data_IF_743100743568
#
_entry.id   IF_743100743568
#
_cell.length_a   1.000
_cell.length_b   1.000
_cell.length_c   1.000
_cell.angle_alpha   90.00
_cell.angle_beta   90.00
_cell.angle_gamma   90.00
#
_symmetry.space_group_name_H-M   'P 1'
#
loop_
_entity.id
_entity.type
_entity.pdbx_description
1 polymer ?
#
# COMPACT_ATOMS: atom_id res chain seq x y z
N UNK A 1 -12.66 -6.96 0.61
CA UNK A 1 -11.19 -7.87 1.10
C UNK A 1 -10.29 -6.97 0.83
N UNK A 2 -9.37 -6.68 2.18
CA UNK A 2 -8.66 -5.82 2.43
C UNK A 2 -7.53 -5.64 1.38
N UNK A 3 -7.22 -6.36 0.71
CA UNK A 3 -6.39 -6.72 -0.06
C UNK A 3 -6.62 -6.06 -1.32
N UNK A 4 -7.83 -6.69 -1.68
CA UNK A 4 -8.13 -5.92 -3.33
C UNK A 4 -8.32 -4.66 -3.16
N UNK A 5 -8.80 -3.94 -2.21
CA UNK A 5 -9.06 -2.47 -2.09
C UNK A 5 -7.88 -1.74 -1.99
N UNK A 6 -6.85 -2.65 -1.23
CA UNK A 6 -4.89 -1.66 -0.99
C UNK A 6 -4.47 -2.20 -2.52
N UNK A 7 -5.25 -2.94 -3.27
CA UNK A 7 -4.31 -3.17 -4.76
C UNK A 7 -5.38 -2.07 -5.61
N UNK A 8 -6.45 -1.55 -5.49
CA UNK A 8 -7.16 -0.81 -6.08
C UNK A 8 -6.14 0.45 -5.49
N UNK A 9 -5.87 0.98 -4.74
CA UNK A 9 -5.57 2.37 -4.37
C UNK A 9 -4.51 3.01 -4.44
N UNK A 10 -3.49 1.58 -4.87
CA UNK A 10 -2.02 1.47 -5.10
C UNK A 10 -2.28 1.78 -6.55
N UNK A 11 -3.24 1.27 -7.73
CA UNK A 11 -2.80 1.14 -8.54
C UNK A 11 -3.56 2.46 -9.05
N UNK A 12 -4.64 3.15 -8.56
CA UNK A 12 -4.50 5.14 -8.66
C UNK A 12 -3.73 5.72 -8.07
N UNK A 13 -3.36 5.21 -7.41
CA UNK A 13 -2.31 6.29 -7.20
C UNK A 13 -0.79 6.42 -8.21
N UNK A 14 -0.60 5.32 -8.26
CA UNK A 14 0.39 4.95 -9.14
C UNK A 14 -0.16 4.74 -10.63
N UNK A 15 -1.35 5.13 -10.74
CA UNK A 15 -1.58 5.07 -12.61
C UNK A 15 -1.39 3.71 -13.25
N UNK A 16 -1.46 2.51 -12.65
CA UNK A 16 -1.26 1.32 -12.76
C UNK A 16 -2.83 0.82 -13.29
N UNK A 17 -2.44 -0.79 -13.68
CA UNK A 17 -3.91 -1.58 -13.70
C UNK A 17 -4.08 -2.17 -12.56
N UNK A 18 -4.85 -2.81 -11.76
CA UNK A 18 -5.38 -3.58 -10.37
C UNK A 18 -4.55 -4.75 -10.84
N UNK A 19 -4.22 -5.12 -12.23
CA UNK A 19 -4.12 -6.49 -12.57
C UNK A 19 -2.68 -6.76 -12.03
N UNK A 20 -1.82 -5.21 -12.50
CA UNK A 20 -0.65 -5.43 -12.27
C UNK A 20 -0.23 -4.86 -10.91
N UNK A 21 -0.40 -4.71 -10.03
CA UNK A 21 -0.57 -4.45 -8.64
C UNK A 21 -0.83 -5.92 -7.74
N UNK A 22 -0.26 -7.00 -7.86
CA UNK A 22 -0.20 -8.43 -7.27
C UNK A 22 0.58 -8.25 -6.18
N UNK A 23 0.37 -9.14 -4.98
CA UNK A 23 0.35 -8.99 -3.48
C UNK A 23 2.45 -9.30 -3.76
N UNK A 24 3.14 -9.78 -4.10
CA UNK A 24 4.20 -10.13 -4.24
C UNK A 24 5.08 -8.88 -4.51
N UNK A 25 4.73 -8.06 -5.34
CA UNK A 25 5.16 -6.93 -6.18
C UNK A 25 5.62 -6.02 -4.77
N UNK A 26 6.77 -5.43 -5.15
CA UNK A 26 7.54 -4.65 -4.51
C UNK A 26 7.20 -3.28 -4.62
N UNK A 27 7.16 -2.21 -4.01
CA UNK A 27 6.65 -0.88 -3.99
C UNK A 27 7.33 -0.06 -4.81
N UNK A 28 9.31 -0.15 -4.44
CA UNK A 28 10.16 0.43 -4.60
C UNK A 28 10.88 -0.20 -6.63
N UNK A 29 10.82 -1.78 -6.21
CA UNK A 29 11.69 -2.08 -7.46
C UNK A 29 10.61 -2.61 -8.72
N UNK A 30 9.47 -3.36 -8.04
CA UNK A 30 8.81 -3.89 -9.06
C UNK A 30 7.57 -2.54 -9.89
N UNK A 31 7.08 -1.79 -8.46
CA UNK A 31 5.79 -0.90 -9.02
C UNK A 31 6.75 0.79 -9.10
N UNK A 32 7.80 1.05 -9.18
CA UNK A 32 8.79 2.07 -9.07
C UNK A 32 7.85 3.22 -8.42
N UNK A 33 7.61 2.82 -7.03
CA UNK A 33 7.19 4.01 -6.04
C UNK A 33 8.78 4.56 -5.47
N UNK A 34 8.42 5.92 -5.38
CA UNK A 34 8.92 6.63 -4.37
C UNK A 34 8.82 6.80 -3.27
N UNK A 35 9.29 7.93 -2.67
CA UNK A 35 8.63 7.88 -0.81
C UNK A 35 7.73 8.21 -0.90
N UNK A 36 7.73 9.62 -1.88
CA UNK A 36 5.97 10.47 -2.06
C UNK A 36 4.98 9.48 -2.67
N UNK A 37 5.51 8.89 -3.30
CA UNK A 37 3.78 7.75 -3.96
C UNK A 37 3.13 7.00 -2.90
N UNK A 38 4.61 6.34 -1.75
CA UNK A 38 4.55 5.58 -0.88
C UNK A 38 3.49 6.21 0.08
N UNK A 39 4.24 7.71 0.13
CA UNK A 39 3.47 9.01 1.47
C UNK A 39 1.51 8.17 1.06
N UNK A 40 1.86 9.24 -0.17
CA UNK A 40 0.08 9.09 -0.57
C UNK A 40 -0.32 7.49 -0.42
N UNK A 41 0.22 6.76 -0.74
CA UNK A 41 -0.81 5.13 -1.17
C UNK A 41 -1.14 4.98 0.70
N UNK A 42 -0.35 5.30 1.66
CA UNK A 42 -0.37 5.35 3.01
C UNK A 42 -1.89 6.43 3.39
N UNK A 43 -1.25 7.38 2.79
CA UNK A 43 -2.54 8.44 3.60
C UNK A 43 -4.02 7.78 3.11
N UNK A 44 -4.32 7.17 1.89
CA UNK A 44 -5.38 7.01 1.16
C UNK A 44 -5.47 5.79 1.57
N UNK A 45 -5.30 4.57 2.19
CA UNK A 45 -5.26 3.82 3.11
C UNK A 45 -5.54 3.65 4.46
N UNK A 46 -4.93 4.77 5.20
CA UNK A 46 -5.62 5.43 6.54
C UNK A 46 -7.18 6.34 6.09
N UNK A 47 -7.32 6.55 4.90
CA UNK A 47 -8.71 6.90 5.16
C UNK A 47 -9.20 5.85 4.88
N UNK A 48 -9.10 5.25 3.89
CA UNK A 48 -10.62 4.57 3.59
C UNK A 48 -10.46 3.44 4.64
N UNK A 49 -9.86 3.24 5.59
CA UNK A 49 -10.25 2.21 6.42
C UNK A 49 -10.28 2.82 7.50
N UNK A 50 -10.08 4.23 8.08
CA UNK A 50 -10.28 5.08 9.26
C UNK A 50 -9.67 4.35 10.00
N UNK A 51 -7.99 4.39 9.93
CA UNK A 51 -6.85 4.06 11.04
C UNK A 51 -5.72 5.11 10.29
N UNK A 52 -4.74 4.97 11.61
CA UNK A 52 -3.36 5.17 11.67
C UNK A 52 -2.62 4.67 11.69
N UNK A 53 -1.64 4.84 10.75
CA UNK A 53 -0.60 4.16 10.76
C UNK A 53 0.62 4.55 11.11
N UNK A 54 1.76 3.90 12.08
CA UNK A 54 2.48 5.21 12.58
C UNK A 54 3.39 5.00 11.68
N UNK A 55 4.48 5.93 11.42
CA UNK A 55 5.95 5.84 10.59
C UNK A 55 7.01 4.62 10.45
N UNK A 56 7.36 4.19 12.05
CA UNK A 56 8.13 3.08 12.25
C UNK A 56 7.20 1.90 11.25
N UNK A 57 5.65 1.50 11.49
CA UNK A 57 5.11 0.69 10.35
C UNK A 57 5.60 0.80 9.22
N UNK A 58 5.98 1.88 8.45
CA UNK A 58 6.12 2.53 7.29
C UNK A 58 6.93 1.43 6.65
N UNK A 59 8.30 1.87 7.70
CA UNK A 59 9.48 1.37 7.04
C UNK A 59 9.32 -0.21 6.61
N UNK A 60 8.69 -0.96 7.07
CA UNK A 60 8.77 -2.15 7.28
C UNK A 60 8.23 -3.06 6.09
N UNK A 61 7.12 -1.79 5.41
CA UNK A 61 6.30 -2.53 4.15
C UNK A 61 7.37 -2.01 2.82
N UNK A 62 7.08 -3.38 2.18
CA UNK A 62 8.18 -3.60 1.35
C UNK A 62 7.25 -3.63 -0.21
N UNK A 63 6.49 -4.51 0.08
CA UNK A 63 5.36 -5.64 -0.95
C UNK A 63 3.91 -4.97 -0.68
N UNK A 64 3.39 -5.05 -1.66
CA UNK A 64 1.59 -4.97 -1.37
C UNK A 64 1.20 -5.57 -0.34
N UNK A 65 1.69 -6.99 -0.40
CA UNK A 65 1.67 -7.68 1.02
C UNK A 65 1.84 -7.59 1.99
N UNK A 66 2.88 -6.72 2.52
CA UNK A 66 3.30 -6.36 3.70
C UNK A 66 2.62 -4.97 3.65
N UNK A 67 1.74 -4.19 3.08
CA UNK A 67 0.93 -3.31 3.82
C UNK A 67 -0.59 -4.17 3.91
N UNK A 68 -0.99 -5.11 3.47
CA UNK A 68 -2.04 -5.82 3.61
C UNK A 68 -2.11 -6.28 5.03
N UNK A 69 -1.13 -7.11 5.67
CA UNK A 69 -0.42 -7.34 6.60
C UNK A 69 -0.53 -6.38 7.78
N UNK A 70 -0.12 -5.32 7.38
CA UNK A 70 0.56 -3.84 8.42
C UNK A 70 -1.59 -3.81 9.07
N UNK A 71 -2.39 -3.55 7.77
CA UNK A 71 -3.76 -3.57 8.24
C UNK A 71 -4.07 -3.93 9.21
N UNK A 72 -4.24 -5.45 9.26
CA UNK A 72 -4.44 -6.30 10.22
C UNK A 72 -3.84 -6.57 11.36
N UNK A 73 -2.45 -6.09 11.63
CA UNK A 73 -2.03 -5.51 12.96
C UNK A 73 -2.38 -4.53 13.06
N UNK A 74 -2.52 -3.49 12.98
CA UNK A 74 -3.07 -1.87 13.00
C UNK A 74 -4.56 -1.95 13.54
N UNK A 75 -5.26 -2.88 12.24
CA UNK A 75 -6.66 -2.54 12.81
C UNK A 75 -7.14 -3.49 13.41
#
# INVERSE_FOLDING_TARGET
MELDKIREIVAKVLNLNVEDVTPDKSFGEDLDADSLDIAEIIIAIEDEFGISIPDEALEKVVTVQDACDLLRTVG
#
